data_IF_191934389321
#
_entry.id   IF_191934389321
#
_cell.length_a   1.000
_cell.length_b   1.000
_cell.length_c   1.000
_cell.angle_alpha   90.00
_cell.angle_beta   90.00
_cell.angle_gamma   90.00
#
_symmetry.space_group_name_H-M   'P 1'
#
loop_
_entity.id
_entity.type
_entity.pdbx_description
1 polymer ?
#
# COMPACT_ATOMS: atom_id res chain seq x y z
N UNK A 1 7.03 6.84 19.41
CA UNK A 1 7.33 6.43 17.96
C UNK A 1 7.58 7.85 17.27
N UNK A 2 8.53 8.33 16.82
CA UNK A 2 9.73 9.22 16.30
C UNK A 2 8.57 9.36 15.01
N UNK A 3 8.15 10.93 15.44
CA UNK A 3 7.96 11.25 13.87
C UNK A 3 8.76 11.78 12.95
N UNK A 4 9.19 10.45 11.90
CA UNK A 4 9.85 10.35 10.90
C UNK A 4 9.35 11.31 10.00
N UNK A 5 8.38 11.72 9.88
CA UNK A 5 7.59 13.04 8.57
C UNK A 5 8.27 14.12 9.15
N UNK A 6 9.22 14.43 10.42
CA UNK A 6 9.89 16.17 10.41
C UNK A 6 11.46 15.56 9.55
N UNK A 7 11.61 14.55 9.54
CA UNK A 7 13.35 14.43 9.21
C UNK A 7 12.95 14.75 7.30
N UNK A 8 12.97 16.20 6.81
CA UNK A 8 12.97 16.97 5.99
C UNK A 8 14.32 16.83 5.10
N UNK A 9 14.20 16.50 3.88
CA UNK A 9 14.48 15.80 2.68
C UNK A 9 15.45 17.63 2.10
N UNK A 10 15.44 18.45 2.66
CA UNK A 10 16.10 19.38 1.89
C UNK A 10 17.07 19.61 1.34
N UNK A 11 18.80 18.84 1.66
CA UNK A 11 19.59 18.43 0.94
C UNK A 11 19.88 17.15 0.86
N UNK A 12 19.48 16.45 -0.17
CA UNK A 12 20.15 14.75 0.63
C UNK A 12 21.14 14.44 -1.12
N UNK A 13 22.30 14.49 -0.78
CA UNK A 13 23.26 14.22 -1.89
C UNK A 13 23.10 12.56 -1.31
N UNK A 14 22.72 11.38 -2.52
CA UNK A 14 22.16 10.38 -2.23
C UNK A 14 23.33 8.88 -1.75
N UNK A 15 24.06 10.17 -0.81
CA UNK A 15 24.25 8.98 0.70
C UNK A 15 24.17 8.94 2.12
N UNK A 16 23.30 10.36 2.37
CA UNK A 16 23.41 9.81 4.20
C UNK A 16 21.81 10.08 4.34
N UNK A 17 20.92 9.17 4.35
CA UNK A 17 19.82 8.31 5.10
C UNK A 17 20.03 8.27 6.04
N UNK A 18 19.20 8.93 7.03
CA UNK A 18 19.15 8.61 8.45
C UNK A 18 19.59 7.38 9.09
N UNK A 19 20.26 6.67 9.52
CA UNK A 19 20.55 4.99 10.32
C UNK A 19 19.00 4.51 10.56
N UNK A 20 18.53 5.36 11.89
CA UNK A 20 17.22 5.21 12.08
C UNK A 20 16.32 5.21 11.15
N UNK A 21 15.87 5.40 10.00
CA UNK A 21 15.01 5.32 8.81
C UNK A 21 15.62 4.09 7.66
N UNK A 22 16.71 4.22 7.75
CA UNK A 22 17.18 2.78 7.13
C UNK A 22 16.79 1.57 7.82
N UNK A 23 17.17 1.22 9.48
CA UNK A 23 16.45 0.70 9.64
C UNK A 23 15.13 -0.02 9.87
N UNK A 24 14.75 1.13 10.19
CA UNK A 24 13.03 1.62 10.24
C UNK A 24 12.32 0.91 8.58
N UNK A 25 13.40 0.98 7.26
CA UNK A 25 12.93 0.47 6.13
C UNK A 25 13.04 -1.03 5.82
N UNK A 26 14.71 -1.50 6.66
CA UNK A 26 14.93 -2.50 6.53
C UNK A 26 13.98 -3.72 7.14
N UNK A 27 13.26 -2.95 8.34
CA UNK A 27 12.07 -3.88 9.09
C UNK A 27 11.20 -4.18 8.90
N UNK A 28 10.70 -3.20 7.65
CA UNK A 28 8.86 -2.85 7.44
C UNK A 28 9.86 -4.10 6.30
N UNK A 29 10.68 -3.99 5.16
CA UNK A 29 11.11 -4.94 4.33
C UNK A 29 10.84 -6.32 4.50
N UNK A 30 11.56 -6.49 5.61
CA UNK A 30 11.78 -8.21 6.26
C UNK A 30 10.12 -8.55 6.74
N UNK A 31 9.39 -7.60 7.50
CA UNK A 31 7.94 -7.99 7.89
C UNK A 31 7.37 -7.99 6.68
N UNK A 32 7.53 -7.74 5.65
CA UNK A 32 6.37 -7.62 4.56
C UNK A 32 6.79 -9.40 4.13
N UNK A 33 8.37 -8.97 3.75
CA UNK A 33 9.03 -10.83 2.98
C UNK A 33 8.38 -12.13 4.42
N UNK A 34 8.35 -11.82 5.34
CA UNK A 34 7.77 -13.05 6.82
C UNK A 34 6.42 -13.01 6.29
N UNK A 35 5.56 -11.80 6.19
CA UNK A 35 4.40 -12.07 6.29
C UNK A 35 4.03 -13.00 4.86
N UNK A 36 4.62 -12.18 4.00
CA UNK A 36 4.22 -13.09 2.41
C UNK A 36 4.48 -14.70 2.08
N UNK A 37 5.75 -14.92 3.31
CA UNK A 37 6.04 -16.38 3.01
C UNK A 37 5.36 -17.34 4.06
N UNK A 38 4.65 -16.49 5.33
CA UNK A 38 3.46 -17.06 5.55
C UNK A 38 2.14 -17.42 5.18
N UNK A 39 2.11 -16.49 4.43
CA UNK A 39 0.79 -16.56 3.70
C UNK A 39 0.91 -17.76 2.83
N UNK A 40 2.29 -17.67 2.50
CA UNK A 40 2.47 -18.76 1.22
C UNK A 40 1.91 -20.25 1.72
N UNK A 41 3.04 -20.40 3.11
CA UNK A 41 2.63 -21.44 3.53
C UNK A 41 0.80 -22.13 3.79
N UNK A 42 -0.10 -21.15 4.44
CA UNK A 42 -1.13 -21.24 4.61
C UNK A 42 -2.08 -21.26 3.73
N UNK A 43 -1.45 -20.81 2.82
CA UNK A 43 -2.14 -20.84 1.55
C UNK A 43 -1.99 -22.45 0.92
N UNK A 44 -0.82 -22.39 0.50
CA UNK A 44 -0.31 -24.53 -0.28
C UNK A 44 -1.46 -25.12 0.99
N UNK A 45 -0.57 -25.16 2.34
CA UNK A 45 -1.95 -25.90 3.06
C UNK A 45 -3.02 -26.05 3.54
N UNK A 46 -4.06 -25.37 2.31
CA UNK A 46 -5.48 -24.96 2.31
C UNK A 46 -6.16 -24.65 3.13
N UNK A 47 -5.91 -23.59 3.64
CA UNK A 47 -5.78 -23.10 5.15
C UNK A 47 -6.77 -21.84 4.78
N UNK A 48 -6.09 -20.99 3.86
CA UNK A 48 -6.77 -19.35 3.66
C UNK A 48 -7.45 -19.77 2.46
N UNK A 49 -8.77 -18.76 2.35
CA UNK A 49 -10.04 -19.24 1.40
C UNK A 49 -9.82 -18.34 0.12
N UNK A 50 -9.96 -18.30 -1.04
CA UNK A 50 -9.73 -17.71 -1.73
C UNK A 50 -8.32 -17.66 -2.77
N UNK A 51 -8.11 -16.21 -3.20
CA UNK A 51 -6.62 -16.27 -4.05
C UNK A 51 -5.55 -15.56 -2.94
N UNK A 52 -4.51 -15.50 -3.21
CA UNK A 52 -3.72 -15.14 -2.60
C UNK A 52 -2.57 -14.48 -3.49
N UNK A 53 -2.13 -13.04 -3.78
CA UNK A 53 -1.84 -12.87 -4.41
C UNK A 53 -0.22 -11.96 -3.94
N UNK A 54 1.20 -12.63 -4.10
CA UNK A 54 2.27 -12.11 -3.22
C UNK A 54 2.66 -11.06 -3.69
N UNK A 55 3.44 -10.39 -2.58
CA UNK A 55 4.17 -9.23 -2.93
C UNK A 55 5.55 -9.59 -2.72
N UNK A 56 6.21 -10.77 -2.59
CA UNK A 56 7.70 -10.85 -2.67
C UNK A 56 8.36 -10.27 -3.59
N UNK A 57 9.29 -9.90 -2.83
CA UNK A 57 10.33 -9.51 -4.04
C UNK A 57 10.00 -7.85 -4.77
N UNK A 58 8.84 -7.57 -4.44
CA UNK A 58 8.75 -6.76 -4.34
C UNK A 58 8.74 -4.83 -3.18
N UNK A 59 9.37 -5.51 -2.04
CA UNK A 59 9.80 -5.06 -0.47
C UNK A 59 9.50 -3.27 -0.63
N UNK A 60 10.99 -3.02 -1.06
CA UNK A 60 11.52 -1.84 -1.61
C UNK A 60 10.45 -1.15 -2.40
N UNK A 61 9.64 -1.53 -3.18
CA UNK A 61 8.87 -0.40 -3.74
C UNK A 61 7.98 -0.05 -2.47
N UNK A 62 7.19 -1.01 -2.35
CA UNK A 62 5.96 -0.54 -1.11
C UNK A 62 6.57 0.57 0.01
N UNK A 63 7.56 0.02 0.84
CA UNK A 63 8.52 0.64 1.81
C UNK A 63 8.90 2.08 1.35
N UNK A 64 9.52 1.73 0.15
CA UNK A 64 10.21 3.31 -0.23
C UNK A 64 9.40 4.56 -0.30
N UNK A 65 8.28 4.11 -1.22
CA UNK A 65 7.14 4.97 -1.15
C UNK A 65 6.32 5.29 -0.08
N UNK A 66 5.59 4.55 0.92
CA UNK A 66 5.32 4.92 1.80
C UNK A 66 6.00 5.25 3.46
N UNK A 67 6.96 5.18 3.12
CA UNK A 67 7.66 5.85 4.03
C UNK A 67 8.13 7.64 3.98
N UNK A 68 7.53 8.00 3.10
CA UNK A 68 7.78 9.20 2.56
C UNK A 68 6.56 10.19 2.84
N UNK A 69 5.36 9.02 2.85
CA UNK A 69 3.79 9.94 2.91
C UNK A 69 3.63 10.54 4.25
N UNK A 70 2.72 11.21 4.68
CA UNK A 70 2.07 11.46 5.69
C UNK A 70 1.26 10.43 5.88
N UNK A 71 0.74 10.05 7.55
CA UNK A 71 -0.70 8.59 7.66
C UNK A 71 -1.72 8.99 6.90
N UNK A 72 -2.12 10.39 6.69
CA UNK A 72 -3.57 10.85 5.82
C UNK A 72 -3.49 11.29 4.43
N UNK A 73 -1.88 10.96 4.25
CA UNK A 73 -1.66 10.79 2.24
C UNK A 73 -2.68 9.39 2.42
N UNK A 74 -3.23 9.48 0.73
CA UNK A 74 -3.87 8.37 0.22
C UNK A 74 -2.78 7.24 -0.50
N UNK A 75 -3.03 6.27 -0.51
CA UNK A 75 -2.72 5.21 -1.32
C UNK A 75 -4.22 4.63 -1.96
N UNK A 76 -3.81 4.23 -3.85
CA UNK A 76 -4.77 3.20 -3.99
C UNK A 76 -3.88 1.72 -4.19
N UNK A 77 -4.13 0.30 -4.02
CA UNK A 77 -2.93 -0.37 -4.41
C UNK A 77 -4.06 -1.51 -5.45
N UNK A 78 -2.76 -2.28 -5.80
CA UNK A 78 -3.44 -3.24 -6.97
C UNK A 78 -3.78 -5.07 -5.93
N UNK A 79 -4.61 -5.89 -6.92
CA UNK A 79 -4.71 -7.24 -6.29
C UNK A 79 -3.58 -7.19 -5.28
N UNK A 80 -2.49 -7.01 -5.21
CA UNK A 80 -0.99 -7.92 -4.38
C UNK A 80 -0.91 -6.49 -3.27
N UNK A 81 -2.09 -6.38 -2.57
CA UNK A 81 -1.77 -4.88 -1.85
C UNK A 81 -1.96 -5.01 -0.62
N UNK A 82 -0.83 -6.55 -0.26
CA UNK A 82 -0.37 -6.85 1.14
C UNK A 82 1.27 -6.12 1.47
N UNK A 83 1.89 -5.82 1.05
CA UNK A 83 3.11 -4.91 0.96
C UNK A 83 2.93 -3.84 0.95
N UNK A 84 1.70 -2.80 0.17
CA UNK A 84 1.52 -1.33 0.87
C UNK A 84 1.02 -1.44 1.60
N UNK A 85 -0.09 -2.17 2.25
CA UNK A 85 -0.86 -2.30 3.98
C UNK A 85 -0.20 -2.13 4.73
N UNK A 86 0.77 -2.94 4.70
CA UNK A 86 2.18 -3.39 6.04
C UNK A 86 3.09 -1.92 5.64
N UNK A 87 3.92 -1.51 5.08
CA UNK A 87 4.47 -0.18 4.66
C UNK A 87 3.77 0.71 4.76
N UNK A 88 2.25 0.72 4.93
CA UNK A 88 1.83 1.70 5.13
C UNK A 88 1.67 2.04 6.59
N UNK A 89 2.28 0.89 7.72
CA UNK A 89 1.94 0.80 9.14
C UNK A 89 1.10 -0.11 9.40
N UNK A 90 0.29 -0.86 8.72
CA UNK A 90 -0.83 -1.60 9.12
C UNK A 90 -0.39 -3.13 10.22
N UNK A 91 -1.40 -3.12 10.89
CA UNK A 91 -1.35 -4.03 11.74
C UNK A 91 -1.00 -5.78 10.76
N UNK A 92 0.45 -6.44 11.15
CA UNK A 92 0.33 -7.90 10.39
C UNK A 92 -1.09 -8.79 10.87
N UNK A 93 -1.37 -8.74 11.84
CA UNK A 93 -2.24 -9.64 12.45
C UNK A 93 -3.78 -9.51 12.33
N UNK A 94 -4.20 -8.12 12.38
CA UNK A 94 -5.52 -8.05 11.57
C UNK A 94 -5.71 -8.02 10.12
N UNK A 95 -4.00 -7.86 8.96
CA UNK A 95 -3.98 -8.23 7.89
C UNK A 95 -4.31 -9.62 7.74
N UNK A 96 -3.48 -10.61 8.54
CA UNK A 96 -3.94 -12.43 8.07
C UNK A 96 -5.59 -12.83 9.17
N UNK A 97 -5.65 -11.72 10.18
CA UNK A 97 -7.13 -12.21 10.27
C UNK A 97 -8.05 -11.79 9.00
N UNK A 98 -7.60 -10.82 8.38
CA UNK A 98 -8.96 -10.63 6.90
C UNK A 98 -8.76 -11.55 5.82
N UNK A 99 -7.08 -12.35 5.76
CA UNK A 99 -6.96 -13.29 4.31
C UNK A 99 -7.53 -14.39 4.90
N UNK A 100 -7.72 -15.19 6.24
CA UNK A 100 -8.66 -15.60 6.57
C UNK A 100 -10.05 -16.14 7.22
N UNK A 101 -10.34 -14.89 6.37
CA UNK A 101 -12.31 -14.32 6.36
C UNK A 101 -12.22 -14.28 7.84
N UNK A 102 -11.97 -13.88 8.44
CA UNK A 102 -12.01 -13.32 9.62
C UNK A 102 -12.87 -11.91 10.31
N UNK A 103 -13.67 -12.41 11.56
CA UNK A 103 -14.36 -10.85 11.41
C UNK A 103 -13.06 -9.99 12.08
N UNK A 104 -12.45 -10.18 12.85
CA UNK A 104 -11.04 -9.22 14.04
C UNK A 104 -9.93 -8.91 12.38
N UNK A 105 -10.35 -9.05 10.98
CA UNK A 105 -10.05 -8.20 10.36
C UNK A 105 -9.91 -6.49 9.92
N UNK A 106 -9.82 -6.49 9.20
CA UNK A 106 -9.61 -4.83 8.47
C UNK A 106 -11.01 -4.42 8.10
N UNK A 107 -11.30 -5.64 7.44
CA UNK A 107 -12.98 -5.44 6.63
C UNK A 107 -13.80 -6.49 7.13
N UNK A 108 -13.84 -7.11 8.57
CA UNK A 108 -14.19 -7.99 8.77
C UNK A 108 -14.37 -9.45 8.10
N UNK A 109 -13.30 -9.46 7.67
CA UNK A 109 -13.16 -10.59 6.64
C UNK A 109 -14.01 -10.92 5.36
N UNK A 110 -14.50 -9.56 4.83
CA UNK A 110 -15.29 -9.87 3.24
C UNK A 110 -14.44 -9.36 2.93
N UNK A 111 -13.47 -8.47 2.87
CA UNK A 111 -12.38 -8.07 1.83
C UNK A 111 -11.43 -9.12 1.75
N UNK A 112 -10.57 -10.05 1.97
CA UNK A 112 -10.39 -10.89 1.67
C UNK A 112 -8.61 -10.70 1.02
N UNK A 113 -7.85 -10.92 0.32
CA UNK A 113 -6.90 -10.64 -0.25
C UNK A 113 -6.39 -9.48 -0.79
N UNK A 114 -7.40 -8.93 -2.08
CA UNK A 114 -7.71 -8.49 -2.69
C UNK A 114 -8.41 -6.57 -2.21
N UNK A 115 -8.86 -6.64 -1.47
CA UNK A 115 -9.91 -5.90 -1.14
C UNK A 115 -9.38 -5.52 0.39
N UNK A 116 -8.23 -5.55 0.39
CA UNK A 116 -8.33 -4.51 2.71
C UNK A 116 -8.21 -2.64 2.27
N UNK A 117 -9.26 -2.25 2.88
CA UNK A 117 -9.50 -0.55 3.05
C UNK A 117 -9.19 -0.28 4.33
N UNK A 118 -8.56 0.97 4.26
CA UNK A 118 -8.18 1.33 5.75
C UNK A 118 -8.09 2.96 5.81
N UNK A 119 -9.19 3.46 5.64
CA UNK A 119 -9.39 4.94 5.67
C UNK A 119 -8.39 5.82 6.85
N UNK A 120 -8.41 4.93 8.09
CA UNK A 120 -6.89 5.68 8.98
C UNK A 120 -5.70 5.50 8.65
N UNK A 121 -5.44 5.10 7.62
CA UNK A 121 -3.99 4.53 7.19
C UNK A 121 -3.89 5.25 5.38
N UNK A 122 -4.96 5.93 4.85
CA UNK A 122 -5.14 6.21 4.17
C UNK A 122 -5.38 5.53 2.58
N UNK A 123 -5.53 4.16 2.96
CA UNK A 123 -5.56 2.95 2.29
C UNK A 123 -6.75 3.03 1.69
N UNK A 124 -7.10 3.50 0.78
CA UNK A 124 -8.21 3.84 -0.40
C UNK A 124 -8.76 2.32 -0.75
N UNK A 125 -8.19 1.39 -1.21
CA UNK A 125 -8.17 0.05 -1.26
C UNK A 125 -7.62 -0.39 -2.51
N UNK A 126 -7.37 -2.16 -2.02
CA UNK A 126 -6.39 -2.54 -2.98
C UNK A 126 -7.85 -3.50 -4.18
N UNK A 127 -7.42 -2.99 -4.96
CA UNK A 127 -8.20 -3.44 -6.59
C UNK A 127 -8.13 -4.87 -6.96
N UNK A 128 -9.03 -5.59 -7.16
CA UNK A 128 -8.73 -6.63 -8.37
C UNK A 128 -9.12 -6.42 -9.78
N UNK A 129 -9.93 -5.35 -10.30
CA UNK A 129 -9.75 -4.55 -11.60
C UNK A 129 -8.37 -4.17 -11.76
N UNK A 130 -7.79 -4.63 -13.03
CA UNK A 130 -6.21 -4.45 -13.24
C UNK A 130 -6.79 -2.21 -14.19
N UNK A 131 -5.74 -1.22 -13.55
CA UNK A 131 -5.78 -0.11 -13.28
C UNK A 131 -7.55 0.43 -12.94
N UNK A 132 -7.69 0.14 -12.32
CA UNK A 132 -9.25 0.67 -11.06
C UNK A 132 -8.28 1.40 -10.09
N UNK A 133 -7.50 0.98 -9.22
CA UNK A 133 -7.06 2.05 -8.65
C UNK A 133 -6.27 3.73 -9.16
N UNK A 134 -6.48 4.08 -10.35
CA UNK A 134 -5.67 4.91 -11.07
C UNK A 134 -6.53 5.84 -11.36
N UNK A 135 -8.52 5.82 -11.35
CA UNK A 135 -9.09 7.01 -11.28
C UNK A 135 -9.39 7.20 -9.81
N UNK A 136 -9.27 6.33 -9.01
CA UNK A 136 -9.44 6.48 -7.39
C UNK A 136 -8.86 7.55 -6.88
N UNK A 137 -7.19 7.23 -7.03
CA UNK A 137 -6.63 8.28 -6.58
C UNK A 137 -6.22 9.50 -7.32
N UNK A 138 -6.48 9.68 -8.73
CA UNK A 138 -7.09 10.61 -8.93
C UNK A 138 -8.03 12.00 -8.36
N UNK A 139 -8.98 11.21 -8.43
CA UNK A 139 -10.46 11.99 -7.38
C UNK A 139 -9.81 12.11 -6.42
N UNK A 140 -8.94 11.01 -5.53
CA UNK A 140 -8.24 11.54 -4.46
C UNK A 140 -7.77 12.83 -4.53
N UNK A 141 -6.87 12.79 -5.01
CA UNK A 141 -5.63 13.88 -5.27
C UNK A 141 -6.66 15.12 -5.79
N UNK A 142 -7.76 15.39 -6.58
CA UNK A 142 -8.82 16.27 -6.75
C UNK A 142 -10.06 17.04 -5.72
N UNK A 143 -9.85 16.02 -5.11
CA UNK A 143 -10.45 16.44 -3.87
C UNK A 143 -9.92 17.31 -2.94
N UNK A 144 -8.70 16.66 -2.81
CA UNK A 144 -7.72 17.54 -1.78
C UNK A 144 -7.33 19.10 -2.36
N UNK A 145 -6.97 18.97 -3.27
CA UNK A 145 -7.18 20.54 -4.55
C UNK A 145 -8.23 21.55 -4.35
N UNK A 146 -9.45 20.86 -4.67
CA UNK A 146 -10.74 21.52 -4.35
C UNK A 146 -10.66 21.78 -2.88
N UNK A 147 -10.46 21.25 -2.22
CA UNK A 147 -10.70 21.70 -0.51
C UNK A 147 -9.71 22.35 0.41
N UNK A 148 -8.63 23.02 -0.30
CA UNK A 148 -7.38 23.41 0.27
C UNK A 148 -6.35 22.52 0.97
N UNK A 149 -6.52 21.08 0.64
CA UNK A 149 -6.24 20.25 2.01
C UNK A 149 -4.23 20.09 1.54
N UNK A 150 -3.53 19.82 1.54
CA UNK A 150 -2.24 19.56 1.15
C UNK A 150 -1.91 17.96 1.13
N UNK A 151 -2.63 17.06 1.34
CA UNK A 151 -2.57 15.90 1.08
C UNK A 151 -2.85 15.55 -0.14
N UNK A 152 -1.56 14.28 -0.14
CA UNK A 152 -1.24 13.64 -1.58
C UNK A 152 -2.40 12.56 -1.99
N UNK A 153 -1.92 12.12 -3.10
CA UNK A 153 -2.57 10.79 -3.32
C UNK A 153 -1.51 9.73 -4.13
N UNK A 154 -1.04 8.45 -3.55
CA UNK A 154 -0.15 7.96 -5.09
C UNK A 154 -1.59 6.55 -5.12
N UNK A 155 -0.72 6.57 -6.53
CA UNK A 155 -1.23 5.40 -7.28
C UNK A 155 -0.44 3.84 -7.64
N UNK A 156 -0.64 2.72 -7.05
CA UNK A 156 0.25 1.68 -7.37
C UNK A 156 -0.40 1.10 -8.51
N UNK A 157 0.22 0.54 -9.31
CA UNK A 157 -0.01 -0.41 -10.49
C UNK A 157 1.27 -0.96 -10.89
N UNK A 158 0.46 -2.00 -12.04
CA UNK A 158 1.84 -2.45 -12.38
C UNK A 158 2.06 -2.58 -14.24
N UNK A 159 3.14 -2.88 -14.47
CA UNK A 159 3.30 -2.43 -15.86
C UNK A 159 1.73 -3.02 -16.95
N UNK A 160 1.04 -4.46 -16.71
CA UNK A 160 0.72 -4.30 -17.16
C UNK A 160 -1.24 -3.48 -17.31
N UNK A 161 -1.04 -2.62 -16.40
CA UNK A 161 -2.10 -1.41 -16.57
C UNK A 161 -1.85 -0.41 -17.30
N UNK A 162 -0.76 0.04 -17.66
CA UNK A 162 -0.16 0.80 -18.96
C UNK A 162 -1.35 1.00 -20.29
N UNK A 163 -1.67 -0.53 -20.25
CA UNK A 163 -2.40 -0.58 -21.25
C UNK A 163 -4.18 -0.70 -21.32
N UNK A 164 -4.17 -0.22 -20.22
CA UNK A 164 -5.46 0.33 -19.73
C UNK A 164 -5.83 1.74 -20.24
N UNK A 165 -6.96 1.96 -20.95
CA UNK A 165 -7.33 3.33 -21.25
C UNK A 165 -7.61 4.25 -20.45
N UNK A 166 -7.73 3.84 -19.12
CA UNK A 166 -8.11 4.72 -17.73
C UNK A 166 -6.95 5.26 -17.58
N UNK A 167 -5.51 4.60 -17.80
CA UNK A 167 -4.10 4.69 -17.46
C UNK A 167 -3.69 6.43 -17.88
N UNK A 168 -4.24 6.45 -19.18
CA UNK A 168 -4.17 7.81 -20.29
C UNK A 168 -5.30 9.09 -19.78
N UNK A 169 -6.49 8.45 -19.26
CA UNK A 169 -7.75 9.36 -19.25
C UNK A 169 -6.92 10.49 -17.60
N UNK A 170 -6.39 9.64 -17.13
CA UNK A 170 -5.92 10.68 -15.36
C UNK A 170 -4.80 10.88 -15.64
N UNK A 171 -3.77 9.97 -16.51
CA UNK A 171 -2.22 11.26 -16.76
C UNK A 171 -2.21 12.05 -17.11
N UNK A 172 -3.76 12.98 -18.20
CA UNK A 172 -4.12 14.06 -18.84
C UNK A 172 -4.71 14.60 -17.81
N UNK A 173 -5.66 14.26 -16.99
CA UNK A 173 -5.95 15.07 -15.49
C UNK A 173 -4.89 15.23 -14.39
N UNK A 174 -4.16 14.98 -14.53
CA UNK A 174 -3.43 15.06 -13.89
C UNK A 174 -2.47 15.90 -13.92
N UNK A 175 -1.91 16.15 -15.40
CA UNK A 175 -0.76 16.87 -15.90
C UNK A 175 -0.80 18.33 -15.77
#
# INVERSE_FOLDING_TARGET
MTDLASLTYENVETNELPQELLLDMYRRMVTIRKFEETVYDVYSRGIMPGLAHLYTGMEAVAVGVCVTLKRDDNITSTHRGHGHLLAKGGDPKRMFAELLGKQSGYNRGKGGSMHIVDMSLGILGANGIVGGGLGIATGAALSAKLTGSDRISIAFFGDGALNEGLFYEVANMAS
#
